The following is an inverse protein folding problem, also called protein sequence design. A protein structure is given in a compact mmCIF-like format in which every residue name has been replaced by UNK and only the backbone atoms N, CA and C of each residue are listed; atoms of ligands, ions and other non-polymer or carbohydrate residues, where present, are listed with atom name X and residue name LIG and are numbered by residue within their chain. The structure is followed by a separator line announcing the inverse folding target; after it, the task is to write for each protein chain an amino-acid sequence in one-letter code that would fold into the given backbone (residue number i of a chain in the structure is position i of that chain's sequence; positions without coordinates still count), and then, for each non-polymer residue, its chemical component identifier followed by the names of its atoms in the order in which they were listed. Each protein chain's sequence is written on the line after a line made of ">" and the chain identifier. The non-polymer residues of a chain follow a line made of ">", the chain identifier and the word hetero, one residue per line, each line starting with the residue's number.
data_IF_388646298349
#
_entry.id   IF_388646298349
#
_cell.length_a   1.000
_cell.length_b   1.000
_cell.length_c   1.000
_cell.angle_alpha   90.00
_cell.angle_beta   90.00
_cell.angle_gamma   90.00
#
_symmetry.space_group_name_H-M   'P 1'
#
loop_
_entity.id
_entity.type
_entity.pdbx_description
1 polymer ?
#
# COMPACT_ATOMS: atom_id res chain seq x y z
N UNK A 1 0.29 -18.80 7.16
CA UNK A 1 0.65 -18.17 5.97
C UNK A 1 1.78 -18.74 5.31
N UNK A 2 1.80 -19.47 4.23
CA UNK A 2 2.53 -19.82 3.02
C UNK A 2 3.84 -19.09 3.36
N UNK A 3 4.89 -19.46 2.31
CA UNK A 3 5.85 -18.24 1.69
C UNK A 3 5.53 -17.41 1.12
N UNK A 4 4.85 -17.59 -0.09
CA UNK A 4 4.46 -16.68 -1.02
C UNK A 4 3.72 -15.30 -0.06
N UNK A 5 2.57 -15.72 0.84
CA UNK A 5 1.82 -14.85 1.38
C UNK A 5 2.29 -14.32 2.62
N UNK A 6 3.39 -14.44 3.41
CA UNK A 6 4.71 -14.46 4.05
C UNK A 6 5.23 -13.38 3.20
N UNK A 7 5.77 -13.33 2.17
CA UNK A 7 6.73 -12.68 1.49
C UNK A 7 5.64 -11.66 1.08
N UNK A 8 4.29 -11.84 0.20
CA UNK A 8 3.11 -10.88 0.09
C UNK A 8 3.02 -9.60 1.31
N UNK A 9 2.79 -10.41 2.88
CA UNK A 9 2.40 -9.62 3.59
C UNK A 9 3.84 -8.85 4.24
N UNK A 10 4.98 -9.18 3.71
CA UNK A 10 6.06 -7.82 4.13
C UNK A 10 6.25 -7.12 3.62
N UNK A 11 6.03 -7.34 2.10
CA UNK A 11 6.21 -6.44 1.21
C UNK A 11 4.90 -5.64 1.51
N UNK A 12 3.88 -5.45 1.54
CA UNK A 12 3.12 -4.46 1.66
C UNK A 12 2.90 -3.99 3.32
N UNK A 13 3.68 -4.52 4.25
CA UNK A 13 3.73 -3.63 5.28
C UNK A 13 5.15 -2.71 4.82
N UNK A 14 6.12 -3.00 3.75
CA UNK A 14 7.16 -2.48 4.00
C UNK A 14 6.41 -1.16 3.13
N UNK A 15 5.68 -1.26 2.34
CA UNK A 15 5.25 0.07 1.43
C UNK A 15 4.37 0.69 2.44
N UNK A 16 3.51 0.02 3.19
CA UNK A 16 2.78 0.96 4.50
C UNK A 16 3.82 1.80 5.55
N UNK A 17 5.09 1.32 5.57
CA UNK A 17 5.61 2.17 6.75
C UNK A 17 7.07 3.18 6.04
N UNK A 18 6.89 2.74 4.45
CA UNK A 18 7.76 3.96 3.93
C UNK A 18 7.30 4.42 2.91
N UNK A 19 5.81 4.61 2.41
CA UNK A 19 5.30 5.36 1.66
C UNK A 19 4.41 5.70 1.90
N UNK A 20 3.28 4.57 2.62
CA UNK A 20 1.63 5.41 3.01
C UNK A 20 1.73 6.25 4.06
N UNK A 21 2.06 6.41 5.32
CA UNK A 21 2.86 7.00 6.22
C UNK A 21 3.28 8.24 6.06
N UNK A 22 3.81 8.88 7.47
CA UNK A 22 4.28 9.94 7.61
C UNK A 22 5.41 10.55 6.61
N UNK A 23 6.33 9.91 6.14
CA UNK A 23 7.57 9.22 5.12
C UNK A 23 7.46 8.91 3.76
N UNK A 24 7.93 9.87 3.15
CA UNK A 24 8.01 9.18 1.25
C UNK A 24 9.56 8.36 1.12
N UNK A 25 10.22 7.26 1.29
CA UNK A 25 11.35 6.62 1.26
C UNK A 25 11.46 7.35 0.04
N UNK A 26 13.00 7.33 -0.59
CA UNK A 26 13.57 7.93 -1.46
C UNK A 26 13.17 6.28 -2.80
N UNK A 27 13.61 5.08 -2.09
CA UNK A 27 13.22 3.77 -2.64
C UNK A 27 11.78 3.27 -2.63
N UNK A 28 10.73 4.02 -2.72
CA UNK A 28 9.35 4.03 -2.66
C UNK A 28 9.00 3.28 -3.64
N UNK A 29 9.34 3.83 -4.91
CA UNK A 29 9.09 2.60 -6.24
C UNK A 29 9.72 1.20 -6.51
N UNK A 30 10.54 1.16 -5.83
CA UNK A 30 11.20 -0.12 -5.36
C UNK A 30 9.98 -1.14 -4.48
N UNK A 31 9.49 -0.69 -4.13
CA UNK A 31 8.87 -1.36 -2.51
C UNK A 31 7.80 -1.35 -3.17
N UNK A 32 7.00 -0.10 -4.33
CA UNK A 32 5.57 -0.99 -4.31
C UNK A 32 5.61 -1.79 -5.75
N UNK A 33 6.60 -2.22 -6.44
CA UNK A 33 7.36 -2.99 -7.93
C UNK A 33 6.93 -4.19 -7.05
N UNK A 34 7.84 -4.34 -5.75
CA UNK A 34 8.59 -5.39 -5.45
C UNK A 34 6.44 -5.99 -4.42
N UNK A 35 6.22 -5.61 -4.09
CA UNK A 35 5.01 -5.49 -3.56
C UNK A 35 4.03 -5.96 -4.19
N UNK A 36 3.45 -5.23 -5.97
CA UNK A 36 2.97 -5.58 -6.99
C UNK A 36 3.40 -7.05 -7.61
N UNK A 37 5.00 -7.38 -7.41
CA UNK A 37 5.52 -9.00 -7.84
C UNK A 37 4.92 -10.15 -7.11
N UNK A 38 4.63 -9.54 -5.66
CA UNK A 38 3.72 -10.77 -4.76
C UNK A 38 3.08 -11.19 -5.27
N UNK A 39 2.55 -9.72 -5.50
CA UNK A 39 0.86 -10.37 -4.92
C UNK A 39 0.24 -10.97 -6.97
N UNK A 40 1.02 -10.52 -7.75
CA UNK A 40 0.95 -11.15 -8.76
C UNK A 40 1.13 -12.68 -8.67
N UNK A 41 2.36 -13.16 -7.95
CA UNK A 41 2.71 -14.23 -7.15
C UNK A 41 1.76 -15.26 -6.47
N UNK A 42 0.76 -14.55 -6.36
CA UNK A 42 -0.30 -15.16 -5.30
C UNK A 42 -1.58 -15.30 -6.26
N UNK A 43 -1.00 -14.93 -7.35
CA UNK A 43 -2.50 -15.39 -8.06
C UNK A 43 -3.94 -13.72 -8.12
N UNK A 44 -2.87 -12.91 -7.76
CA UNK A 44 -4.28 -11.95 -7.01
C UNK A 44 -4.03 -10.82 -8.54
N UNK A 45 -5.13 -11.09 -8.74
CA UNK A 45 -5.38 -9.27 -10.05
C UNK A 45 -5.87 -7.89 -9.44
N UNK A 46 -5.11 -7.06 -10.16
CA UNK A 46 -4.52 -5.62 -9.58
C UNK A 46 -5.88 -4.85 -9.57
N UNK A 47 -5.85 -4.47 -8.12
CA UNK A 47 -7.71 -3.68 -8.07
C UNK A 47 -7.18 -2.28 -8.94
N UNK A 48 -8.23 -1.50 -8.60
CA UNK A 48 -8.13 -0.30 -8.78
C UNK A 48 -7.34 0.95 -8.29
N UNK A 49 -7.00 0.66 -6.85
CA UNK A 49 -6.93 1.40 -5.69
C UNK A 49 -4.66 0.86 -5.77
N UNK A 50 -4.53 -0.37 -6.45
CA UNK A 50 -3.28 -0.75 -6.30
C UNK A 50 -2.58 -0.26 -7.93
N UNK A 51 -3.68 -0.19 -8.69
CA UNK A 51 -3.47 0.22 -10.41
C UNK A 51 -2.94 2.03 -10.07
N UNK A 52 -4.28 2.63 -9.03
CA UNK A 52 -3.37 4.11 -8.90
C UNK A 52 -2.49 4.60 -8.15
N UNK A 53 -2.54 3.47 -6.85
CA UNK A 53 -0.74 3.69 -6.20
C UNK A 53 0.09 3.57 -7.30
N UNK A 54 0.25 2.63 -8.04
CA UNK A 54 1.66 2.26 -8.67
C UNK A 54 1.27 3.50 -10.25
N UNK A 55 0.68 3.68 -10.54
CA UNK A 55 0.68 4.94 -11.90
C UNK A 55 0.42 5.95 -11.29
N UNK A 56 0.51 6.59 -10.15
CA UNK A 56 0.81 7.68 -9.60
C UNK A 56 1.61 8.13 -8.30
N UNK A 57 2.31 6.85 -7.86
CA UNK A 57 3.51 7.19 -6.74
C UNK A 57 4.20 8.40 -6.54
N UNK A 58 4.54 9.15 -7.92
CA UNK A 58 5.47 10.16 -7.47
C UNK A 58 4.23 11.01 -7.38
N UNK A 59 3.20 11.56 -7.90
CA UNK A 59 2.25 12.49 -7.56
C UNK A 59 1.73 12.64 -6.02
N UNK A 60 2.30 11.69 -4.83
CA UNK A 60 2.14 11.43 -3.65
C UNK A 60 2.91 12.80 -2.75
N UNK A 61 2.38 13.67 -1.76
CA UNK A 61 3.17 14.29 -1.00
C UNK A 61 4.24 13.33 -0.16
N UNK A 62 5.10 13.98 0.39
CA UNK A 62 6.07 13.66 1.03
C UNK A 62 5.73 13.08 2.03
N UNK A 63 4.46 13.95 3.29
CA UNK A 63 3.89 13.66 4.28
C UNK A 63 2.42 13.14 3.76
N UNK A 64 2.30 11.84 3.66
CA UNK A 64 1.10 11.31 2.74
C UNK A 64 -0.07 10.91 4.54
N UNK A 65 0.38 10.86 5.64
CA UNK A 65 -0.25 10.24 6.85
C UNK A 65 -0.99 11.18 7.52
N UNK A 66 -0.40 12.67 7.37
CA UNK A 66 -1.17 14.02 7.54
C UNK A 66 -1.79 14.50 6.96
N UNK A 67 -2.04 13.99 5.49
CA UNK A 67 -2.95 14.43 5.01
C UNK A 67 -4.28 13.30 4.41
N UNK A 68 -4.11 12.42 5.49
CA UNK A 68 -4.78 10.90 5.31
C UNK A 68 -6.21 11.33 5.72
N UNK A 69 -7.48 11.22 5.86
CA UNK A 69 -8.49 11.13 6.48
C UNK A 69 -8.59 9.59 7.37
N UNK A 70 -7.59 9.17 8.03
CA UNK A 70 -7.69 7.92 8.81
C UNK A 70 -9.23 8.05 9.71
N UNK A 71 -9.58 8.73 10.30
CA UNK A 71 -10.97 9.05 10.93
C UNK A 71 -11.91 8.73 10.26
N UNK A 72 -12.83 9.12 9.06
CA UNK A 72 -13.41 9.20 8.11
C UNK A 72 -13.21 7.80 7.85
N UNK A 73 -12.22 7.10 7.11
CA UNK A 73 -11.72 5.96 6.40
C UNK A 73 -12.55 4.57 7.84
N UNK A 74 -11.72 5.05 8.74
CA UNK A 74 -12.39 3.73 10.18
C UNK A 74 -13.71 4.09 10.66
N UNK A 75 -14.47 5.31 10.79
CA UNK A 75 -15.61 5.52 10.75
C UNK A 75 -16.53 4.83 9.83
N UNK A 76 -16.13 4.48 8.44
CA UNK A 76 -17.12 3.59 7.63
C UNK A 76 -17.06 2.15 7.94
N UNK A 77 -16.04 1.89 8.49
CA UNK A 77 -15.83 0.00 8.62
C UNK A 77 -16.66 -0.27 10.51
N UNK A 78 -16.42 0.73 11.34
CA UNK A 78 -16.71 0.53 12.85
C UNK A 78 -18.30 1.03 12.73
N UNK A 79 -19.10 2.16 11.78
CA UNK A 79 -20.54 1.97 11.40
C UNK A 79 -21.18 0.44 10.70
N UNK A 80 -20.93 -0.53 11.69
CA UNK A 80 -21.34 -1.80 11.27
C UNK A 80 -23.35 -1.70 11.44
N UNK A 81 -23.75 -1.70 10.29
CA UNK A 81 -25.04 -2.15 10.59
C UNK A 81 -25.14 -3.90 11.04
#
# INVERSE_FOLDING_TARGET
>A
MNTLECAAWKSFVQVVNNFLGNTKAANHARLISTMIEAFQKLGCLMSIKMHFLFSHMEKFPENLGAMSDEQGERFHQDMRQ
#
